data_IF_190454949891
#
_entry.id   IF_190454949891
#
_cell.length_a   1.000
_cell.length_b   1.000
_cell.length_c   1.000
_cell.angle_alpha   90.00
_cell.angle_beta   90.00
_cell.angle_gamma   90.00
#
_symmetry.space_group_name_H-M   'P 1'
#
loop_
_entity.id
_entity.type
_entity.pdbx_description
1 polymer ?
#
# COMPACT_ATOMS: atom_id res chain seq x y z
N UNK A 1 -37.00 16.70 63.79
CA UNK A 1 -37.13 15.46 62.37
C UNK A 1 -36.71 16.59 61.44
N UNK A 2 -37.29 17.54 61.01
CA UNK A 2 -36.70 18.71 59.88
C UNK A 2 -35.31 19.31 60.04
N UNK A 3 -34.70 19.70 61.42
CA UNK A 3 -33.71 20.17 61.32
C UNK A 3 -32.76 18.83 61.04
N UNK A 4 -32.20 17.73 61.44
CA UNK A 4 -31.92 16.51 61.19
C UNK A 4 -32.09 16.28 59.81
N UNK A 5 -32.99 16.73 59.19
CA UNK A 5 -32.55 16.74 57.08
C UNK A 5 -32.03 17.87 57.04
N UNK A 6 -32.60 19.43 57.32
CA UNK A 6 -31.46 20.62 56.83
C UNK A 6 -30.10 20.05 56.91
N UNK A 7 -29.66 19.60 58.16
CA UNK A 7 -28.12 19.00 58.47
C UNK A 7 -27.43 18.07 57.44
N UNK A 8 -28.21 17.20 57.16
CA UNK A 8 -27.46 16.29 56.37
C UNK A 8 -27.51 16.89 55.00
N UNK A 9 -29.06 17.73 54.31
CA UNK A 9 -28.50 18.41 53.53
C UNK A 9 -27.41 19.34 52.97
N UNK A 10 -26.98 19.96 54.03
CA UNK A 10 -26.00 20.90 54.45
C UNK A 10 -24.59 20.20 53.57
N UNK A 11 -24.48 18.81 54.92
CA UNK A 11 -23.35 18.05 54.59
C UNK A 11 -23.32 17.18 53.37
N UNK A 12 -24.45 16.47 52.43
CA UNK A 12 -24.17 17.09 51.27
C UNK A 12 -23.99 17.45 49.94
N UNK A 13 -24.39 18.76 50.09
CA UNK A 13 -23.87 19.70 49.60
C UNK A 13 -22.40 20.14 49.40
N UNK A 14 -21.76 20.17 50.75
CA UNK A 14 -20.40 20.08 51.30
C UNK A 14 -19.60 19.15 50.90
N UNK A 15 -20.04 18.05 50.62
CA UNK A 15 -19.37 17.02 50.29
C UNK A 15 -19.25 16.73 48.58
N UNK A 16 -20.72 17.28 48.03
CA UNK A 16 -20.96 17.00 46.67
C UNK A 16 -19.67 18.71 46.06
N UNK A 17 -19.56 19.60 46.35
CA UNK A 17 -18.53 20.55 46.46
C UNK A 17 -17.52 20.21 46.20
N UNK A 18 -16.47 18.97 47.23
CA UNK A 18 -15.71 18.93 47.56
C UNK A 18 -15.06 17.52 46.80
N UNK A 19 -16.29 16.84 46.10
CA UNK A 19 -15.80 15.58 45.30
C UNK A 19 -15.72 16.08 44.02
N UNK A 20 -16.44 17.29 43.39
CA UNK A 20 -16.88 17.58 42.10
C UNK A 20 -15.17 17.91 41.54
N UNK A 21 -14.22 18.68 42.28
CA UNK A 21 -13.10 18.81 41.62
C UNK A 21 -12.13 17.58 41.26
N UNK A 22 -12.24 16.84 42.47
CA UNK A 22 -11.68 15.73 42.00
C UNK A 22 -11.70 14.49 41.03
N UNK A 23 -13.36 14.73 40.36
CA UNK A 23 -14.31 14.18 39.49
C UNK A 23 -13.59 14.99 38.65
N UNK A 24 -13.50 15.88 38.13
CA UNK A 24 -12.52 16.84 37.19
C UNK A 24 -11.92 16.95 36.66
N UNK A 25 -10.59 16.24 38.12
CA UNK A 25 -9.19 15.83 37.73
C UNK A 25 -9.24 14.34 36.71
N UNK A 26 -9.81 13.80 37.48
CA UNK A 26 -10.29 12.55 36.93
C UNK A 26 -10.49 12.27 35.34
N UNK A 27 -11.29 13.32 35.31
CA UNK A 27 -12.05 13.03 33.90
C UNK A 27 -10.76 13.96 32.79
N UNK A 28 -10.03 15.00 33.59
CA UNK A 28 -9.18 15.74 32.43
C UNK A 28 -8.22 14.35 32.48
N UNK A 29 -7.84 13.60 33.60
CA UNK A 29 -6.48 12.87 33.32
C UNK A 29 -7.11 11.89 32.01
N UNK A 30 -8.60 11.44 32.49
CA UNK A 30 -8.36 10.18 31.84
C UNK A 30 -8.79 11.25 29.85
N UNK A 31 -9.27 12.20 30.07
CA UNK A 31 -9.39 12.38 28.46
C UNK A 31 -7.62 12.86 28.07
N UNK A 32 -6.39 13.30 28.34
CA UNK A 32 -5.80 13.51 28.08
C UNK A 32 -4.83 11.93 28.02
N UNK A 33 -4.88 10.82 28.95
CA UNK A 33 -4.46 9.32 27.97
C UNK A 33 -5.19 9.00 27.30
N UNK A 34 -6.76 9.22 27.11
CA UNK A 34 -7.47 8.67 25.73
C UNK A 34 -6.87 9.83 24.47
N UNK A 35 -6.53 10.78 24.47
CA UNK A 35 -5.82 11.71 23.34
C UNK A 35 -4.27 11.02 23.05
N UNK A 36 -3.46 10.74 24.45
CA UNK A 36 -2.05 9.53 23.95
C UNK A 36 -2.61 8.73 23.20
N UNK A 37 -3.23 7.65 23.96
CA UNK A 37 -3.68 6.46 23.12
C UNK A 37 -3.75 6.66 21.74
N UNK A 38 -4.56 7.70 21.71
CA UNK A 38 -5.51 7.78 20.19
C UNK A 38 -4.62 8.43 19.32
N UNK A 39 -3.22 9.08 19.82
CA UNK A 39 -2.15 9.54 18.88
C UNK A 39 -1.03 8.76 18.47
N UNK A 40 -1.23 7.78 19.53
CA UNK A 40 -0.25 6.47 19.50
C UNK A 40 -0.79 5.80 18.29
N UNK A 41 -2.08 5.05 18.52
CA UNK A 41 -2.52 4.36 17.26
C UNK A 41 -2.22 4.81 15.83
N UNK A 42 -2.53 5.99 15.65
CA UNK A 42 -2.97 6.97 14.48
C UNK A 42 -1.39 6.73 14.14
N UNK A 43 -0.38 7.01 14.56
CA UNK A 43 1.03 6.50 14.33
C UNK A 43 1.19 5.45 13.81
N UNK A 44 0.82 4.48 14.50
CA UNK A 44 0.96 3.09 14.54
C UNK A 44 0.25 2.82 13.25
N UNK A 45 -0.91 3.61 12.90
CA UNK A 45 -1.80 2.57 11.68
C UNK A 45 -0.99 3.61 10.54
N UNK A 46 -0.65 4.80 10.30
CA UNK A 46 0.39 5.33 9.71
C UNK A 46 1.61 4.44 8.86
N UNK A 47 2.44 4.17 9.60
CA UNK A 47 3.25 3.25 9.93
C UNK A 47 3.24 1.93 9.29
N UNK A 48 1.97 1.33 8.96
CA UNK A 48 1.57 0.15 9.00
C UNK A 48 1.44 0.41 7.55
N UNK A 49 0.40 1.25 7.10
CA UNK A 49 0.24 1.51 6.10
C UNK A 49 1.24 2.28 4.81
N UNK A 50 2.19 3.61 5.22
CA UNK A 50 3.29 3.70 4.94
C UNK A 50 4.71 2.50 4.13
N UNK A 51 4.28 0.94 5.24
CA UNK A 51 5.17 0.43 4.92
C UNK A 51 4.51 -0.84 3.98
N UNK A 52 3.26 -0.67 3.89
CA UNK A 52 2.87 -1.80 2.89
C UNK A 52 2.90 -0.70 1.64
N UNK A 53 2.21 0.41 1.62
CA UNK A 53 2.12 1.02 0.01
C UNK A 53 3.71 0.95 -0.86
N UNK A 54 4.96 1.04 0.30
CA UNK A 54 6.02 0.66 0.09
C UNK A 54 6.32 -0.67 -0.75
N UNK A 55 5.35 -1.59 0.11
CA UNK A 55 6.00 -3.24 -0.30
C UNK A 55 5.34 -3.19 -1.41
N UNK A 56 4.16 -2.56 -1.97
CA UNK A 56 3.55 -2.73 -2.93
C UNK A 56 4.06 -1.95 -4.39
N UNK A 57 4.70 -0.56 -4.11
CA UNK A 57 5.42 0.00 -5.01
C UNK A 57 6.67 -1.19 -5.29
N UNK A 58 7.60 -1.54 -4.66
CA UNK A 58 8.83 -2.17 -4.63
C UNK A 58 8.36 -3.26 -5.29
N UNK A 59 7.27 -4.38 -5.05
CA UNK A 59 6.95 -5.18 -6.14
C UNK A 59 6.35 -4.73 -7.26
N UNK A 60 5.54 -3.76 -7.32
CA UNK A 60 5.09 -3.20 -8.51
C UNK A 60 6.16 -3.09 -9.53
N UNK A 61 7.37 -2.35 -8.81
CA UNK A 61 8.66 -2.11 -9.83
C UNK A 61 9.45 -3.18 -10.45
N UNK A 62 9.09 -4.36 -9.50
CA UNK A 62 10.06 -5.42 -9.53
C UNK A 62 9.38 -6.26 -10.78
N UNK A 63 7.77 -6.23 -10.96
CA UNK A 63 7.31 -6.54 -12.13
C UNK A 63 7.63 -5.86 -13.52
N UNK A 64 7.60 -4.50 -13.77
CA UNK A 64 8.15 -3.42 -14.42
C UNK A 64 9.43 -3.86 -14.68
N UNK A 65 10.68 -4.39 -13.96
CA UNK A 65 11.83 -4.94 -14.51
C UNK A 65 11.66 -6.10 -15.36
N UNK A 66 10.93 -6.86 -15.03
CA UNK A 66 10.53 -8.33 -15.12
C UNK A 66 10.45 -7.92 -16.43
N UNK A 67 9.40 -7.35 -16.91
CA UNK A 67 8.50 -6.99 -17.83
C UNK A 67 10.32 -6.84 -19.31
N UNK A 68 10.99 -5.60 -18.83
CA UNK A 68 12.46 -5.35 -19.53
C UNK A 68 12.87 -6.60 -19.81
N UNK A 69 13.38 -7.37 -18.91
CA UNK A 69 14.26 -8.00 -18.96
C UNK A 69 13.91 -9.23 -19.69
N UNK A 70 12.67 -9.79 -19.40
CA UNK A 70 12.31 -10.65 -20.71
C UNK A 70 12.44 -10.49 -22.08
N UNK A 71 11.77 -9.36 -22.17
CA UNK A 71 11.97 -8.48 -23.45
C UNK A 71 13.23 -8.71 -24.27
N UNK A 72 14.08 -7.97 -23.27
CA UNK A 72 15.65 -8.13 -23.81
C UNK A 72 16.38 -9.60 -24.04
N UNK A 73 15.65 -10.35 -23.01
CA UNK A 73 16.53 -11.75 -23.23
C UNK A 73 15.87 -12.38 -24.44
N UNK A 74 14.80 -12.30 -24.63
CA UNK A 74 13.66 -12.76 -25.84
C UNK A 74 14.22 -12.26 -27.43
N UNK A 75 14.43 -10.60 -27.37
CA UNK A 75 15.55 -10.03 -28.54
C UNK A 75 16.78 -10.53 -28.62
N UNK A 76 17.74 -10.81 -27.57
CA UNK A 76 18.85 -11.64 -27.90
C UNK A 76 19.23 -12.56 -28.46
N UNK A 77 18.05 -13.61 -27.91
CA UNK A 77 17.98 -14.61 -27.99
C UNK A 77 17.70 -14.76 -29.79
N UNK A 78 16.75 -13.84 -30.52
CA UNK A 78 16.16 -13.66 -31.67
C UNK A 78 17.68 -13.61 -32.60
N UNK A 79 18.48 -12.83 -32.03
CA UNK A 79 20.02 -12.11 -32.76
C UNK A 79 20.39 -13.25 -32.79
N UNK A 80 20.67 -14.08 -31.64
CA UNK A 80 21.74 -15.09 -31.67
C UNK A 80 20.88 -16.93 -32.39
N UNK A 81 19.90 -17.03 -32.38
CA UNK A 81 19.90 -18.16 -33.27
C UNK A 81 18.49 -17.61 -34.71
N UNK A 82 18.98 -18.40 -35.28
CA UNK A 82 17.75 -18.25 -36.74
C UNK A 82 16.52 -18.83 -36.77
N UNK A 83 16.31 -19.01 -35.81
CA UNK A 83 14.89 -19.28 -35.32
C UNK A 83 14.09 -18.10 -35.28
N UNK A 84 12.77 -17.77 -35.75
CA UNK A 84 12.29 -16.84 -36.14
C UNK A 84 10.99 -16.65 -34.94
N UNK A 85 10.99 -18.35 -34.40
CA UNK A 85 9.85 -18.24 -32.59
C UNK A 85 10.25 -17.91 -32.02
N UNK A 86 9.17 -17.33 -31.05
CA UNK A 86 9.11 -16.71 -29.64
C UNK A 86 9.47 -17.94 -28.65
N UNK A 87 10.29 -17.75 -27.69
CA UNK A 87 10.62 -18.27 -26.83
C UNK A 87 9.15 -19.18 -25.77
N UNK A 88 8.85 -20.42 -25.28
CA UNK A 88 8.13 -20.69 -24.20
C UNK A 88 8.48 -19.85 -23.24
N UNK A 89 9.47 -19.91 -22.05
CA UNK A 89 9.56 -18.51 -21.72
C UNK A 89 9.21 -17.18 -21.63
N UNK A 90 9.11 -16.61 -22.80
CA UNK A 90 8.53 -15.63 -23.21
C UNK A 90 6.84 -15.69 -23.43
N UNK A 91 6.13 -17.35 -23.70
CA UNK A 91 4.70 -17.19 -24.19
C UNK A 91 4.54 -17.66 -22.40
N UNK A 92 5.23 -18.14 -21.68
CA UNK A 92 4.90 -18.59 -20.39
C UNK A 92 4.69 -17.39 -19.13
N UNK A 93 5.70 -16.39 -19.51
CA UNK A 93 5.50 -14.53 -18.73
C UNK A 93 4.16 -14.17 -19.20
N UNK A 94 4.06 -14.28 -20.06
CA UNK A 94 2.88 -13.53 -20.56
C UNK A 94 1.40 -13.96 -20.15
N UNK A 95 1.58 -14.94 -19.73
CA UNK A 95 0.17 -16.51 -19.07
C UNK A 95 0.25 -15.74 -17.69
N UNK A 96 1.87 -15.65 -17.22
CA UNK A 96 1.64 -15.59 -15.53
C UNK A 96 1.38 -14.27 -15.45
N UNK A 97 2.26 -13.35 -16.18
CA UNK A 97 2.02 -12.06 -16.29
C UNK A 97 0.41 -11.43 -15.68
N UNK A 98 -0.13 -11.73 -16.66
CA UNK A 98 -1.80 -11.47 -17.06
C UNK A 98 -2.65 -11.51 -15.60
N UNK A 99 -2.13 -12.87 -14.30
CA UNK A 99 -2.87 -12.67 -13.34
C UNK A 99 -2.46 -11.58 -12.45
N UNK A 100 -1.40 -10.27 -12.69
CA UNK A 100 -1.68 -9.60 -12.01
C UNK A 100 -2.02 -8.48 -12.30
N UNK A 101 -3.39 -8.26 -11.68
CA UNK A 101 -4.27 -7.49 -11.93
C UNK A 101 -3.47 -5.59 -11.94
N UNK A 102 -2.96 -5.20 -11.03
CA UNK A 102 -2.03 -4.60 -11.01
C UNK A 102 -0.77 -3.91 -12.39
N UNK A 103 -0.53 -5.41 -13.47
CA UNK A 103 0.36 -5.16 -14.07
C UNK A 103 -0.27 -4.22 -14.72
N UNK A 104 0.35 -3.16 -16.01
CA UNK A 104 -0.39 -2.43 -17.19
C UNK A 104 -0.72 -3.67 -18.59
N UNK A 105 -1.97 -3.82 -18.59
CA UNK A 105 -2.75 -4.03 -19.29
C UNK A 105 -2.55 -3.90 -20.91
N UNK A 106 -1.93 -2.98 -21.19
CA UNK A 106 -1.13 -2.41 -22.67
C UNK A 106 0.10 -2.98 -22.42
N UNK A 107 1.16 -3.18 -21.96
CA UNK A 107 2.03 -4.18 -21.44
C UNK A 107 2.00 -5.82 -21.87
N UNK A 108 0.85 -6.50 -21.48
CA UNK A 108 0.52 -7.34 -21.88
C UNK A 108 -0.26 -7.63 -23.04
N UNK A 109 -0.99 -6.60 -23.50
CA UNK A 109 -0.94 -6.58 -25.51
C UNK A 109 0.08 -6.55 -26.25
N UNK A 110 1.33 -5.59 -25.71
CA UNK A 110 2.75 -5.93 -26.66
C UNK A 110 2.95 -6.91 -26.35
N UNK A 111 3.22 -8.34 -25.26
CA UNK A 111 3.57 -8.91 -25.60
C UNK A 111 2.54 -10.32 -26.06
N UNK A 112 1.25 -10.28 -25.78
CA UNK A 112 0.06 -10.91 -26.99
C UNK A 112 0.74 -10.74 -28.59
N UNK A 113 0.88 -9.34 -29.02
CA UNK A 113 1.45 -9.28 -30.11
C UNK A 113 2.62 -9.81 -31.21
N UNK A 114 3.23 -9.68 -30.05
CA UNK A 114 4.67 -10.10 -30.36
C UNK A 114 4.63 -11.96 -30.50
N UNK A 115 3.70 -12.08 -29.09
CA UNK A 115 3.67 -13.77 -29.91
C UNK A 115 2.53 -14.41 -31.02
N UNK A 116 1.74 -13.10 -31.44
CA UNK A 116 1.24 -13.69 -32.64
C UNK A 116 1.78 -12.97 -33.94
N UNK A 117 3.03 -12.55 -33.94
CA UNK A 117 3.92 -12.41 -35.14
C UNK A 117 4.08 -11.05 -35.01
N UNK A 118 4.49 -10.34 -34.18
CA UNK A 118 4.66 -9.11 -34.38
C UNK A 118 6.11 -8.54 -34.19
N UNK A 119 7.08 -7.46 -34.53
CA UNK A 119 8.29 -7.87 -34.36
C UNK A 119 8.73 -7.59 -32.60
N UNK A 120 9.46 -8.06 -32.65
CA UNK A 120 9.56 -7.57 -30.69
C UNK A 120 10.11 -6.54 -30.62
N UNK A 121 11.31 -5.96 -31.54
CA UNK A 121 11.60 -4.35 -31.72
C UNK A 121 11.29 -3.39 -31.21
N UNK A 122 9.48 -3.39 -31.82
CA UNK A 122 8.52 -2.65 -31.62
C UNK A 122 8.45 -2.44 -30.16
N UNK A 123 8.68 -3.34 -29.50
CA UNK A 123 8.68 -3.36 -27.87
C UNK A 123 9.88 -2.99 -27.53
N UNK A 124 11.13 -3.16 -27.70
CA UNK A 124 12.27 -3.07 -27.59
C UNK A 124 12.98 -1.64 -27.51
N UNK A 125 12.63 -0.72 -28.73
CA UNK A 125 13.12 0.61 -28.88
C UNK A 125 12.18 1.58 -27.69
N UNK A 126 11.48 0.96 -26.51
CA UNK A 126 10.53 1.72 -26.30
C UNK A 126 10.64 1.03 -24.81
N UNK A 127 11.44 0.75 -24.54
CA UNK A 127 11.65 0.16 -22.85
C UNK A 127 12.12 1.11 -21.78
N UNK A 128 13.08 1.99 -22.66
CA UNK A 128 13.63 3.37 -21.60
C UNK A 128 12.18 3.75 -21.53
N UNK A 129 11.24 4.35 -21.99
CA UNK A 129 10.38 5.30 -22.08
C UNK A 129 9.14 4.21 -20.87
N UNK A 130 9.17 3.04 -21.53
CA UNK A 130 7.96 2.09 -20.51
C UNK A 130 7.89 2.23 -19.12
N UNK A 131 9.95 2.21 -18.62
CA UNK A 131 10.41 1.91 -17.23
C UNK A 131 10.41 3.17 -16.62
N UNK A 132 10.00 4.58 -17.52
CA UNK A 132 10.26 5.26 -16.84
C UNK A 132 8.82 6.40 -16.56
N UNK A 133 7.99 5.68 -17.41
CA UNK A 133 6.35 5.64 -17.43
C UNK A 133 5.86 4.95 -16.30
N UNK A 134 6.12 3.83 -15.99
CA UNK A 134 5.66 3.32 -15.27
C UNK A 134 6.27 2.62 -13.77
N UNK A 135 7.27 3.28 -13.07
CA UNK A 135 8.25 3.20 -12.47
C UNK A 135 7.88 4.17 -11.21
N UNK A 136 7.75 3.50 -10.27
CA UNK A 136 7.01 3.88 -8.91
C UNK A 136 7.92 4.68 -8.39
N UNK A 137 7.72 5.83 -7.40
CA UNK A 137 9.11 6.88 -6.65
C UNK A 137 8.80 6.02 -5.62
#
# INVERSE_FOLDING_TARGET
>A
MIDKLKSKLKELVSRKKELQPKIDEVNSKREIELQNVNKKFDHMVYDVNYNIQKIEDEFYNDLIRSFVEIVTREFDIKRSTDIYEITDNFKTYRKLIADFDMFPKELIQKLHTVINGEPIEEIVYELDDIQNKYMKS
#
